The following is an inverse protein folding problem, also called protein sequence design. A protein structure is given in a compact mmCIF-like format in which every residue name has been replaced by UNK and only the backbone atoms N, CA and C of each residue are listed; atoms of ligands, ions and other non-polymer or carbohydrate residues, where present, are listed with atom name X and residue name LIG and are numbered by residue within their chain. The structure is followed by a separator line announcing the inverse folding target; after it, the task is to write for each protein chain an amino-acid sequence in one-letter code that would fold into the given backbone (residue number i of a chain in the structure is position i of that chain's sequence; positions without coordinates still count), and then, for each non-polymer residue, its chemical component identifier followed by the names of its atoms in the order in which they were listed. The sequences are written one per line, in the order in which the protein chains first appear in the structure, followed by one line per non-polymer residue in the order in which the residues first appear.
data_IF_829226588790
#
_entry.id   IF_829226588790
#
_cell.length_a   1.000
_cell.length_b   1.000
_cell.length_c   1.000
_cell.angle_alpha   90.00
_cell.angle_beta   90.00
_cell.angle_gamma   90.00
#
_symmetry.space_group_name_H-M   'P 1'
#
loop_
_entity.id
_entity.type
_entity.pdbx_description
1 polymer ?
#
# COMPACT_ATOMS: atom_id res chain seq x y z
N UNK A 1 -41.06 11.89 53.01
CA UNK A 1 -40.15 12.73 52.59
C UNK A 1 -39.41 11.73 51.43
N UNK A 2 -39.35 11.82 50.36
CA UNK A 2 -39.55 12.55 49.46
C UNK A 2 -39.34 11.66 47.99
N UNK A 3 -41.04 11.96 47.16
CA UNK A 3 -41.21 11.09 46.23
C UNK A 3 -39.41 12.09 44.90
N UNK A 4 -39.00 11.05 44.13
CA UNK A 4 -38.46 11.87 42.67
C UNK A 4 -39.05 11.63 41.62
N UNK A 5 -39.79 12.42 41.44
CA UNK A 5 -40.11 12.64 39.67
C UNK A 5 -38.76 12.82 38.74
N UNK A 6 -39.25 11.44 38.06
CA UNK A 6 -38.30 11.84 36.30
C UNK A 6 -39.05 11.92 35.77
N UNK A 7 -38.84 12.72 34.32
CA UNK A 7 -39.85 13.50 33.42
C UNK A 7 -39.14 12.59 31.81
N UNK A 8 -40.58 12.53 31.24
CA UNK A 8 -40.67 12.79 29.97
C UNK A 8 -39.30 12.47 29.14
N UNK A 9 -39.50 11.84 28.00
CA UNK A 9 -38.80 11.86 26.72
C UNK A 9 -39.61 10.70 26.18
N UNK A 10 -40.37 11.45 25.03
CA UNK A 10 -40.91 11.14 24.07
C UNK A 10 -39.93 10.79 22.94
N UNK A 11 -40.39 10.01 22.09
CA UNK A 11 -39.92 10.30 20.86
C UNK A 11 -40.47 9.15 19.55
N UNK A 12 -40.79 10.02 18.53
CA UNK A 12 -41.81 8.86 17.54
C UNK A 12 -41.31 7.59 17.12
N UNK A 13 -42.35 6.93 17.20
CA UNK A 13 -42.45 5.82 16.33
C UNK A 13 -43.71 6.17 15.12
N UNK A 14 -42.90 6.62 13.98
CA UNK A 14 -42.81 6.75 12.74
C UNK A 14 -42.87 5.66 11.59
N UNK A 15 -44.19 4.73 11.68
CA UNK A 15 -44.32 3.79 10.57
C UNK A 15 -45.51 4.38 9.64
N UNK A 16 -44.61 5.06 8.19
CA UNK A 16 -45.34 4.19 7.02
C UNK A 16 -45.22 5.19 5.47
N UNK A 17 -45.05 4.03 4.63
CA UNK A 17 -45.43 4.21 3.35
C UNK A 17 -43.97 4.87 2.54
N UNK A 18 -43.81 3.71 1.55
CA UNK A 18 -44.18 4.05 -0.01
C UNK A 18 -43.10 4.59 -0.67
N UNK A 19 -42.17 3.77 -1.45
CA UNK A 19 -42.18 3.90 -2.89
C UNK A 19 -41.12 2.90 -3.47
N UNK A 20 -41.71 1.67 -3.79
CA UNK A 20 -41.01 0.80 -4.43
C UNK A 20 -40.97 1.79 -6.26
N UNK A 21 -39.65 1.82 -6.38
CA UNK A 21 -38.92 2.02 -7.78
C UNK A 21 -38.78 0.79 -8.81
N UNK A 22 -39.80 0.51 -9.37
CA UNK A 22 -39.31 -0.15 -10.72
C UNK A 22 -38.60 -0.05 -11.46
N UNK A 23 -37.12 -0.45 -11.41
CA UNK A 23 -36.52 -0.16 -12.28
C UNK A 23 -36.80 -1.07 -13.37
N UNK A 24 -37.26 -0.26 -14.55
CA UNK A 24 -37.53 -1.12 -15.89
C UNK A 24 -36.49 -0.98 -16.64
N UNK A 25 -35.73 -2.57 -16.67
CA UNK A 25 -34.68 -2.72 -17.37
C UNK A 25 -35.25 -2.24 -18.94
N UNK A 26 -34.85 -1.66 -19.92
CA UNK A 26 -34.69 -1.47 -21.15
C UNK A 26 -33.56 -2.09 -21.49
N UNK A 27 -34.08 -3.24 -22.93
CA UNK A 27 -32.75 -3.72 -23.59
C UNK A 27 -32.44 -3.08 -24.52
N UNK A 28 -31.44 -1.57 -24.32
CA UNK A 28 -30.83 -1.06 -25.23
C UNK A 28 -29.61 -2.47 -26.25
N UNK A 29 -30.23 -2.42 -27.58
CA UNK A 29 -29.65 -2.98 -28.57
C UNK A 29 -28.25 -2.87 -28.76
N UNK A 30 -27.56 -4.21 -28.55
CA UNK A 30 -26.39 -3.82 -28.91
C UNK A 30 -25.76 -3.54 -30.68
N UNK A 31 -25.58 -2.84 -30.63
CA UNK A 31 -24.89 -2.46 -32.60
C UNK A 31 -23.92 -3.51 -32.03
N UNK A 32 -23.96 -4.21 -33.49
CA UNK A 32 -22.43 -4.87 -33.37
C UNK A 32 -21.99 -3.83 -34.12
N UNK A 33 -20.47 -3.35 -33.85
CA UNK A 33 -19.50 -2.88 -34.70
C UNK A 33 -18.53 -4.27 -35.28
N UNK A 34 -19.09 -3.99 -36.90
CA UNK A 34 -18.25 -4.40 -37.96
C UNK A 34 -16.82 -3.69 -38.14
N UNK A 35 -16.36 -4.81 -37.67
CA UNK A 35 -14.52 -4.01 -37.56
C UNK A 35 -14.34 -4.81 -38.87
N UNK A 36 -13.79 -3.80 -39.45
CA UNK A 36 -12.97 -3.72 -41.40
C UNK A 36 -11.77 -5.01 -41.37
N UNK A 37 -11.69 -5.77 -41.01
CA UNK A 37 -10.90 -7.01 -41.28
C UNK A 37 -9.47 -6.61 -42.59
N UNK A 38 -9.33 -5.93 -43.40
CA UNK A 38 -8.13 -4.75 -43.83
C UNK A 38 -7.20 -4.05 -42.67
N UNK A 39 -8.29 -3.61 -41.52
CA UNK A 39 -7.25 -2.45 -40.89
C UNK A 39 -6.51 -3.43 -39.91
N UNK A 40 -6.66 -4.86 -39.41
CA UNK A 40 -5.84 -5.56 -38.99
C UNK A 40 -4.06 -6.05 -38.96
N UNK A 41 -3.74 -6.07 -40.61
CA UNK A 41 -3.23 -6.71 -41.41
C UNK A 41 -2.02 -5.14 -41.36
N UNK A 42 -2.24 -4.20 -41.57
CA UNK A 42 -1.41 -3.01 -41.82
C UNK A 42 -0.63 -2.84 -40.70
N UNK A 43 -1.27 -3.05 -38.92
CA UNK A 43 -0.56 -2.79 -38.20
C UNK A 43 0.46 -3.72 -37.90
N UNK A 44 0.28 -5.07 -38.19
CA UNK A 44 1.04 -6.22 -37.32
C UNK A 44 2.73 -6.21 -38.59
N UNK A 45 2.74 -5.59 -40.04
CA UNK A 45 4.05 -5.72 -40.45
C UNK A 45 5.16 -4.38 -39.93
N UNK A 46 4.31 -3.59 -39.61
CA UNK A 46 4.74 -2.32 -38.56
C UNK A 46 5.43 -2.44 -37.83
N UNK A 47 5.33 -3.70 -36.85
CA UNK A 47 5.83 -3.66 -35.51
C UNK A 47 7.17 -4.59 -35.20
N UNK A 48 7.39 -5.75 -36.66
CA UNK A 48 8.56 -6.04 -36.87
C UNK A 48 9.30 -5.85 -37.65
N UNK A 49 9.47 -4.44 -38.53
CA UNK A 49 10.23 -4.13 -39.11
C UNK A 49 10.97 -3.18 -37.64
N UNK A 50 10.42 -2.82 -37.12
CA UNK A 50 11.18 -1.99 -35.58
C UNK A 50 12.57 -2.65 -34.70
N UNK A 51 12.23 -4.47 -34.88
CA UNK A 51 12.76 -5.32 -33.51
C UNK A 51 14.24 -5.68 -34.55
N UNK A 52 14.68 -5.38 -35.61
CA UNK A 52 15.30 -5.90 -36.20
C UNK A 52 16.79 -4.71 -36.52
N UNK A 53 16.58 -3.49 -36.01
CA UNK A 53 17.45 -2.60 -36.38
C UNK A 53 18.12 -2.07 -34.97
N UNK A 54 17.71 -2.86 -33.88
CA UNK A 54 18.44 -2.62 -32.44
C UNK A 54 20.23 -3.68 -31.76
N UNK A 55 20.21 -4.58 -33.16
CA UNK A 55 21.19 -5.37 -32.62
C UNK A 55 22.38 -5.31 -33.74
N UNK A 56 22.89 -4.03 -34.04
CA UNK A 56 24.28 -4.18 -34.58
C UNK A 56 24.72 -2.81 -33.87
N UNK A 57 24.76 -2.44 -32.90
CA UNK A 57 25.74 -1.70 -32.04
C UNK A 57 26.11 -2.06 -30.78
N UNK A 58 26.67 -3.21 -31.26
CA UNK A 58 27.24 -3.58 -29.80
C UNK A 58 28.57 -4.50 -29.84
N UNK A 59 29.41 -3.78 -31.11
CA UNK A 59 30.60 -4.69 -31.59
C UNK A 59 31.94 -3.33 -31.73
N UNK A 60 32.29 -2.88 -30.50
CA UNK A 60 33.85 -2.10 -30.00
C UNK A 60 33.56 -2.12 -29.02
N UNK A 61 33.82 -2.94 -28.04
CA UNK A 61 34.85 -2.75 -26.88
C UNK A 61 35.74 -3.81 -26.04
N UNK A 62 37.13 -3.70 -25.98
CA UNK A 62 38.02 -4.66 -25.95
C UNK A 62 37.61 -5.22 -24.26
N UNK A 63 37.93 -6.89 -24.49
CA UNK A 63 38.33 -7.52 -23.22
C UNK A 63 39.20 -6.72 -22.34
N UNK A 64 38.47 -5.98 -21.36
CA UNK A 64 39.01 -5.46 -19.78
C UNK A 64 40.01 -6.35 -19.53
N UNK A 65 40.99 -6.78 -19.31
CA UNK A 65 41.55 -8.04 -17.94
C UNK A 65 40.51 -7.96 -16.72
N UNK A 66 40.27 -9.10 -16.54
CA UNK A 66 39.37 -9.34 -15.23
C UNK A 66 40.76 -9.56 -14.25
N UNK A 67 40.76 -9.22 -13.06
CA UNK A 67 42.45 -9.34 -12.01
C UNK A 67 41.71 -10.48 -11.75
N UNK A 68 42.19 -11.13 -11.63
CA UNK A 68 41.67 -12.60 -10.47
C UNK A 68 40.95 -12.21 -9.28
N UNK A 69 39.34 -12.90 -9.51
CA UNK A 69 38.85 -12.67 -7.89
C UNK A 69 39.70 -13.80 -7.21
N UNK A 70 40.05 -12.83 -6.06
CA UNK A 70 40.19 -13.31 -4.53
C UNK A 70 39.03 -13.79 -4.04
N UNK A 71 38.82 -14.82 -3.43
CA UNK A 71 37.90 -15.82 -2.47
C UNK A 71 37.38 -14.91 -1.36
N UNK A 72 36.65 -13.67 -2.19
CA UNK A 72 35.91 -13.68 -0.81
C UNK A 72 34.82 -14.65 -0.49
N UNK A 73 35.26 -15.40 0.61
CA UNK A 73 34.16 -16.05 1.31
C UNK A 73 32.96 -14.82 2.12
N UNK A 74 32.23 -15.18 2.02
CA UNK A 74 30.86 -14.61 2.12
C UNK A 74 30.62 -14.60 3.70
N UNK A 75 31.24 -13.02 3.89
CA UNK A 75 31.03 -12.31 5.36
C UNK A 75 29.55 -12.41 5.43
N UNK A 76 29.41 -13.64 7.11
CA UNK A 76 28.16 -13.71 7.12
C UNK A 76 27.59 -12.54 7.41
N UNK A 77 26.00 -11.82 6.69
CA UNK A 77 25.70 -10.84 6.64
C UNK A 77 25.20 -11.40 8.32
N UNK A 78 25.38 -9.55 8.70
CA UNK A 78 24.86 -9.50 9.84
C UNK A 78 23.69 -9.70 10.36
N UNK A 79 23.25 -10.14 11.46
CA UNK A 79 21.61 -10.78 11.45
C UNK A 79 21.56 -9.37 11.66
N UNK A 80 19.88 -9.47 10.92
CA UNK A 80 19.14 -7.92 10.95
C UNK A 80 19.16 -7.27 11.89
N UNK A 81 19.69 -6.44 12.63
CA UNK A 81 19.48 -5.26 13.59
C UNK A 81 18.83 -4.65 13.73
N UNK A 82 17.87 -4.77 14.77
CA UNK A 82 16.35 -3.57 14.69
C UNK A 82 16.39 -2.20 14.45
N UNK A 83 16.07 -1.92 13.47
CA UNK A 83 16.25 -0.29 13.22
C UNK A 83 15.71 0.57 14.39
N UNK A 84 16.51 1.09 15.40
CA UNK A 84 15.95 2.00 16.47
C UNK A 84 14.93 2.90 15.88
N UNK A 85 14.23 2.86 16.51
CA UNK A 85 12.81 3.70 16.21
C UNK A 85 12.84 5.04 16.88
N UNK A 86 12.96 6.00 15.69
CA UNK A 86 12.79 7.49 15.97
C UNK A 86 12.11 8.38 16.77
N UNK A 87 12.28 9.00 17.35
CA UNK A 87 11.85 10.28 18.88
C UNK A 87 9.96 10.63 17.84
N UNK A 88 9.96 10.43 16.75
CA UNK A 88 8.68 10.85 16.38
C UNK A 88 7.88 9.52 15.38
N UNK A 89 7.84 8.37 15.85
CA UNK A 89 7.53 7.04 15.88
C UNK A 89 6.21 6.90 16.14
N UNK A 90 5.08 6.83 16.17
CA UNK A 90 3.53 7.09 16.66
C UNK A 90 3.31 6.00 17.05
N UNK A 91 2.74 5.66 18.11
CA UNK A 91 2.21 4.46 18.67
C UNK A 91 0.88 4.41 19.07
N UNK A 92 0.25 3.30 18.50
CA UNK A 92 -1.32 2.78 18.89
C UNK A 92 -1.76 1.89 18.72
N UNK A 93 -2.07 0.96 20.20
CA UNK A 93 -2.44 0.09 20.76
C UNK A 93 -0.86 -1.22 20.13
N UNK A 94 -1.12 -2.01 19.33
CA UNK A 94 -0.16 -2.79 18.70
C UNK A 94 1.20 -2.47 17.83
N UNK A 95 0.20 -1.30 17.48
CA UNK A 95 1.42 -0.22 15.79
C UNK A 95 1.85 0.26 16.48
N UNK A 96 3.35 0.53 15.70
CA UNK A 96 4.32 1.87 15.74
C UNK A 96 4.68 1.90 14.06
N UNK A 97 4.38 3.35 14.40
CA UNK A 97 5.09 3.81 12.86
C UNK A 97 5.47 5.18 12.51
N UNK A 98 6.46 4.58 12.03
CA UNK A 98 6.87 5.53 11.30
C UNK A 98 8.07 6.06 9.64
N UNK A 99 8.74 7.13 9.57
CA UNK A 99 8.75 7.17 8.01
C UNK A 99 10.54 7.05 8.29
N UNK A 100 11.01 6.59 6.88
CA UNK A 100 12.77 6.82 6.25
C UNK A 100 12.85 7.15 5.45
N UNK A 101 13.31 8.10 5.39
CA UNK A 101 14.23 9.21 6.25
C UNK A 101 12.67 9.38 7.08
N UNK A 102 13.46 9.87 8.48
CA UNK A 102 12.08 10.13 9.86
C UNK A 102 11.41 11.59 9.11
N UNK A 103 12.39 12.41 8.46
CA UNK A 103 11.15 13.54 7.65
C UNK A 103 11.64 13.54 6.36
N UNK A 104 10.77 12.96 5.46
CA UNK A 104 11.25 13.32 4.07
C UNK A 104 10.98 14.57 3.56
N UNK A 105 11.81 15.11 2.41
CA UNK A 105 11.40 16.61 1.88
C UNK A 105 10.53 16.19 0.67
N UNK A 106 9.67 17.40 0.24
CA UNK A 106 8.81 16.71 -0.95
C UNK A 106 10.35 16.92 -2.04
N UNK A 107 8.90 15.45 -3.29
CA UNK A 107 9.42 15.23 -3.66
C UNK A 107 10.64 14.04 -3.77
N UNK A 108 11.17 13.81 -2.33
CA UNK A 108 11.64 12.81 -2.36
C UNK A 108 10.75 11.09 -2.31
N UNK A 109 11.94 9.84 -2.14
CA UNK A 109 11.21 8.77 -1.93
C UNK A 109 11.49 8.65 -0.14
N UNK A 110 10.38 8.22 0.42
CA UNK A 110 10.46 7.97 1.39
C UNK A 110 9.58 5.88 1.69
N UNK A 111 9.93 5.50 2.69
CA UNK A 111 9.18 4.69 3.28
C UNK A 111 8.83 4.87 4.17
N UNK A 112 7.87 4.25 4.65
CA UNK A 112 6.93 4.16 6.00
C UNK A 112 6.47 2.82 6.57
N UNK A 113 7.55 3.01 7.49
CA UNK A 113 7.75 1.83 8.00
C UNK A 113 6.83 1.15 9.72
N UNK A 114 6.15 0.48 9.35
CA UNK A 114 5.32 -0.02 10.30
C UNK A 114 5.60 -1.38 11.50
N UNK A 115 6.27 -1.52 12.63
CA UNK A 115 5.84 -2.29 13.61
C UNK A 115 4.58 -2.88 13.71
N UNK A 116 4.03 -3.98 13.96
CA UNK A 116 3.14 -4.75 14.75
C UNK A 116 2.94 -5.57 15.35
N UNK A 117 3.61 -5.16 16.97
CA UNK A 117 3.65 -6.35 17.88
C UNK A 117 2.44 -7.02 18.44
N UNK A 118 2.96 -8.94 17.99
CA UNK A 118 1.77 -9.67 18.45
C UNK A 118 1.98 -10.76 19.71
N UNK A 119 2.15 -10.40 20.73
CA UNK A 119 3.07 -11.19 21.67
C UNK A 119 1.72 -12.30 22.27
N UNK A 120 0.21 -12.49 22.11
CA UNK A 120 -0.95 -12.96 22.48
C UNK A 120 -0.97 -14.08 21.54
N UNK A 121 -0.18 -14.11 20.28
CA UNK A 121 -0.46 -15.11 18.81
C UNK A 121 1.07 -15.51 19.19
N UNK A 122 0.57 -16.57 18.27
CA UNK A 122 1.80 -17.27 17.88
C UNK A 122 2.34 -17.07 16.54
N UNK A 123 1.61 -16.49 15.83
CA UNK A 123 1.92 -16.03 14.16
C UNK A 123 1.26 -15.02 14.05
N UNK A 124 1.35 -14.39 13.03
CA UNK A 124 0.93 -13.21 12.58
C UNK A 124 0.91 -13.14 11.12
N UNK A 125 -0.29 -13.54 10.23
CA UNK A 125 0.03 -13.53 8.89
C UNK A 125 -0.45 -12.08 7.95
N UNK A 126 0.42 -12.15 6.81
CA UNK A 126 0.53 -10.71 6.20
C UNK A 126 -1.18 -10.28 5.82
N UNK A 127 -1.99 -11.99 5.06
CA UNK A 127 -3.30 -12.30 5.01
C UNK A 127 -4.60 -10.91 6.26
N UNK A 128 -4.06 -11.36 7.35
CA UNK A 128 -5.00 -10.68 8.32
C UNK A 128 -4.69 -9.29 8.51
N UNK A 129 -3.45 -8.95 7.86
CA UNK A 129 -3.03 -6.80 8.16
C UNK A 129 -4.12 -6.05 6.77
N UNK A 130 -4.75 -5.45 6.96
CA UNK A 130 -5.26 -4.32 6.16
C UNK A 130 -5.58 -2.95 6.54
N UNK A 131 -5.68 -2.54 5.67
CA UNK A 131 -6.25 -0.67 5.67
C UNK A 131 -5.56 0.10 4.42
N UNK A 132 -5.27 1.10 4.66
CA UNK A 132 -4.85 2.23 3.59
C UNK A 132 -3.97 3.50 4.00
N UNK A 133 -3.44 4.04 3.35
CA UNK A 133 -2.59 5.51 3.59
C UNK A 133 -3.20 6.55 3.11
N UNK A 134 -3.05 7.99 3.99
CA UNK A 134 -4.10 8.62 2.78
C UNK A 134 -2.73 9.98 3.43
N UNK A 135 -1.91 10.47 1.95
CA UNK A 135 -1.16 11.48 2.16
C UNK A 135 -1.91 12.90 2.01
N UNK A 136 -1.36 13.81 2.28
CA UNK A 136 -1.71 15.15 2.00
C UNK A 136 -1.33 15.74 0.40
N UNK A 137 -0.30 14.79 -0.15
CA UNK A 137 -0.17 15.19 -0.91
C UNK A 137 -1.19 14.45 -2.51
N UNK A 138 -2.09 13.69 -1.98
CA UNK A 138 -3.03 13.20 -2.58
C UNK A 138 -2.67 11.72 -2.81
N UNK A 139 -1.32 11.54 -2.42
CA UNK A 139 -1.06 9.93 -2.01
C UNK A 139 -2.13 9.09 -1.61
N UNK A 140 -2.66 8.01 -2.15
CA UNK A 140 -3.23 6.80 -1.71
C UNK A 140 -3.16 5.39 -2.01
N UNK A 141 -2.91 4.43 -0.39
CA UNK A 141 -2.19 3.36 -1.06
C UNK A 141 -3.10 2.72 0.12
N UNK A 142 -4.01 1.53 -1.05
CA UNK A 142 -4.37 0.28 0.02
C UNK A 142 -3.35 -0.39 1.11
N UNK A 143 -3.07 -0.88 2.05
CA UNK A 143 -2.70 -2.04 2.56
C UNK A 143 -3.38 -3.18 2.51
N UNK A 144 -3.22 -4.56 1.85
CA UNK A 144 -3.61 -5.53 1.44
C UNK A 144 -2.98 -6.43 0.68
N UNK A 145 -3.28 -7.51 0.28
CA UNK A 145 -2.68 -9.05 0.00
C UNK A 145 -1.97 -8.57 -1.49
N UNK A 146 -2.52 -8.24 -2.09
CA UNK A 146 -2.29 -7.61 -3.47
C UNK A 146 -1.52 -6.98 -4.29
N UNK A 147 -0.66 -6.33 -3.05
CA UNK A 147 0.43 -5.16 -3.37
C UNK A 147 1.94 -5.54 -3.75
N UNK A 148 2.29 -5.07 -4.79
CA UNK A 148 4.25 -5.65 -4.50
C UNK A 148 4.64 -4.73 -4.09
N UNK A 149 4.34 -3.39 -3.72
CA UNK A 149 5.06 -2.64 -3.09
C UNK A 149 5.44 -2.40 -1.39
N UNK A 150 4.63 -3.41 -0.78
CA UNK A 150 4.81 -3.85 0.01
C UNK A 150 5.81 -5.38 0.99
N UNK A 151 6.95 -4.51 1.51
CA UNK A 151 7.54 -5.33 2.16
C UNK A 151 6.97 -6.29 3.50
N UNK A 152 7.28 -7.71 3.35
CA UNK A 152 6.61 -8.23 4.90
C UNK A 152 8.04 -9.19 5.17
N UNK A 153 8.45 -8.84 6.77
CA UNK A 153 9.31 -9.55 6.90
C UNK A 153 8.47 -10.12 8.78
N UNK A 154 8.82 -11.14 8.89
CA UNK A 154 8.80 -11.13 10.48
C UNK A 154 10.14 -11.25 11.54
N UNK A 155 10.22 -10.36 12.54
CA UNK A 155 11.15 -10.32 13.45
C UNK A 155 10.76 -10.65 15.31
N UNK A 156 10.98 -12.11 15.29
CA UNK A 156 10.05 -12.84 16.74
C UNK A 156 8.54 -12.43 16.73
N UNK A 157 8.53 -11.79 18.24
CA UNK A 157 6.98 -11.50 18.12
C UNK A 157 6.59 -10.09 17.73
N UNK A 158 7.16 -9.70 16.66
CA UNK A 158 6.81 -8.44 15.41
C UNK A 158 6.77 -8.71 14.23
N UNK A 159 5.90 -8.33 13.43
CA UNK A 159 5.75 -8.04 12.19
C UNK A 159 6.34 -6.62 11.37
N UNK A 160 7.03 -6.62 10.40
CA UNK A 160 7.54 -4.95 9.66
C UNK A 160 6.58 -5.45 8.51
N UNK A 161 6.24 -4.29 8.42
CA UNK A 161 5.62 -3.53 7.13
C UNK A 161 5.98 -2.74 6.35
N UNK A 162 7.44 -2.74 5.63
CA UNK A 162 7.49 -1.39 4.78
C UNK A 162 6.63 -1.11 3.70
N UNK A 163 6.55 -0.20 3.33
CA UNK A 163 5.66 1.20 2.26
C UNK A 163 6.58 1.84 1.58
N UNK A 164 7.02 1.57 0.19
CA UNK A 164 7.94 2.41 -0.47
C UNK A 164 6.53 3.60 -1.09
N UNK A 165 6.57 4.93 -0.71
CA UNK A 165 6.15 6.02 -1.18
C UNK A 165 7.29 7.02 -1.87
N UNK A 166 6.49 7.24 -3.15
CA UNK A 166 6.81 8.37 -4.08
C UNK A 166 6.86 9.94 -3.16
N UNK A 167 7.95 10.77 -3.25
CA UNK A 167 7.90 12.23 -3.19
C UNK A 167 6.64 13.19 -3.86
N UNK A 168 5.95 13.52 -3.12
CA UNK A 168 4.51 14.63 -3.67
C UNK A 168 5.41 15.95 -3.22
N UNK A 169 4.22 16.73 -4.04
CA UNK A 169 5.02 18.22 -3.94
C UNK A 169 4.49 19.04 -2.44
N UNK A 170 3.91 18.81 -1.73
CA UNK A 170 3.24 18.87 -0.35
C UNK A 170 3.31 17.69 0.67
N UNK A 171 4.47 17.49 1.23
CA UNK A 171 4.40 16.71 2.17
C UNK A 171 3.83 17.05 3.72
N UNK A 172 2.95 17.11 4.13
CA UNK A 172 2.38 17.42 5.45
C UNK A 172 2.26 16.61 6.70
N UNK A 173 1.87 15.53 6.07
CA UNK A 173 1.10 14.40 7.15
C UNK A 173 0.63 12.84 5.94
N UNK A 174 0.80 12.05 6.54
CA UNK A 174 0.34 10.34 6.08
C UNK A 174 -0.58 10.77 7.46
N UNK A 175 -1.85 9.58 6.71
CA UNK A 175 -3.09 8.94 8.05
C UNK A 175 -2.85 7.69 7.43
N UNK A 176 -2.60 6.60 8.38
CA UNK A 176 -2.40 5.45 8.19
C UNK A 176 -3.53 4.81 8.99
N UNK A 177 -4.70 4.19 8.11
CA UNK A 177 -5.80 3.14 8.51
C UNK A 177 -5.47 1.90 9.01
N UNK A 178 -5.12 0.94 10.11
CA UNK A 178 -4.45 -0.38 9.72
C UNK A 178 -5.53 -0.97 10.43
N UNK A 179 -6.10 -2.49 10.38
CA UNK A 179 -6.47 -3.29 10.65
C UNK A 179 -5.69 -4.47 10.94
N UNK A 180 -5.56 -5.01 12.54
CA UNK A 180 -5.72 -6.40 12.27
C UNK A 180 -6.55 -7.44 12.28
N UNK A 181 -6.92 -8.73 11.41
CA UNK A 181 -7.91 -9.52 12.02
C UNK A 181 -7.57 -10.24 12.76
N UNK A 182 -6.14 -10.85 12.65
CA UNK A 182 -5.77 -12.11 14.14
C UNK A 182 -5.84 -11.26 15.60
N UNK A 183 -5.47 -9.91 15.41
CA UNK A 183 -5.52 -9.03 16.96
C UNK A 183 -6.62 -8.60 17.27
N UNK A 184 -7.49 -8.58 16.29
CA UNK A 184 -9.40 -7.65 16.40
C UNK A 184 -9.09 -5.96 17.07
N UNK A 185 -8.43 -5.50 16.41
CA UNK A 185 -7.43 -4.66 16.17
C UNK A 185 -7.42 -3.67 14.99
N UNK A 186 -8.05 -2.42 15.10
CA UNK A 186 -8.23 -1.39 14.10
C UNK A 186 -7.48 -0.01 14.33
N UNK A 187 -6.37 0.74 13.93
CA UNK A 187 -6.02 1.87 14.39
C UNK A 187 -6.11 3.28 13.14
N UNK A 188 -6.06 4.13 13.83
CA UNK A 188 -5.54 5.43 13.02
C UNK A 188 -4.93 6.09 13.57
N UNK A 189 -3.12 6.30 12.56
CA UNK A 189 -1.78 6.71 13.00
C UNK A 189 -1.74 7.90 12.03
N UNK A 190 -1.43 9.40 12.55
CA UNK A 190 -1.25 10.04 11.59
C UNK A 190 0.58 10.69 12.43
N UNK A 191 1.22 10.83 10.98
CA UNK A 191 2.27 10.74 10.79
C UNK A 191 2.59 11.99 10.26
N UNK A 192 3.04 13.09 10.88
CA UNK A 192 3.62 14.55 10.71
C UNK A 192 4.51 14.87 10.28
N UNK A 193 5.42 15.30 9.11
CA UNK A 193 6.87 15.58 8.81
C UNK A 193 6.64 17.28 9.31
N UNK A 194 7.99 17.21 9.80
CA UNK A 194 8.65 18.49 10.47
C UNK A 194 9.48 19.40 9.49
#
# INVERSE_FOLDING_TARGET
MIKLTLIMLTLCSGLACSSSKEFKATPKAAASRVIDPKQTEDLKKKNEQAKEKEQEKVAKEEPAIIPDEEDVTPTPEPLPVPVPQPDNAVKKGSFVAWTIPSNPLPFDLYVIHIEISYPKINELNRSDISGNIIGTDYYSQNIGFTISDVRWDKVGDKAILEIAVPGGEELVSDTINIKSKALNESQTLNIIFQ
#
